data_IF_184916398105
#
_entry.id   IF_184916398105
#
_cell.length_a   1.000
_cell.length_b   1.000
_cell.length_c   1.000
_cell.angle_alpha   90.00
_cell.angle_beta   90.00
_cell.angle_gamma   90.00
#
_symmetry.space_group_name_H-M   'P 1'
#
loop_
_entity.id
_entity.type
_entity.pdbx_description
1 polymer ?
#
# COMPACT_ATOMS: atom_id res chain seq x y z
N UNK A 1 27.67 -10.04 30.60
CA UNK A 1 28.11 -8.49 30.35
C UNK A 1 26.21 -8.97 29.64
N UNK A 2 25.36 -7.89 30.35
CA UNK A 2 23.85 -7.99 29.23
C UNK A 2 24.37 -6.89 28.15
N UNK A 3 24.28 -7.71 26.68
CA UNK A 3 24.25 -6.78 25.34
C UNK A 3 23.44 -6.01 25.70
N UNK A 4 23.07 -4.94 24.49
CA UNK A 4 21.49 -3.90 24.02
C UNK A 4 20.73 -5.08 23.54
N UNK A 5 19.45 -4.64 23.82
CA UNK A 5 18.78 -5.93 23.35
C UNK A 5 18.21 -5.62 22.16
N UNK A 6 18.07 -6.72 20.97
CA UNK A 6 18.04 -6.40 19.27
C UNK A 6 16.52 -5.98 19.30
N UNK A 7 16.07 -5.14 18.23
CA UNK A 7 15.04 -5.13 17.39
C UNK A 7 14.53 -6.52 16.93
N UNK A 8 13.73 -6.79 17.00
CA UNK A 8 13.26 -8.16 15.83
C UNK A 8 12.01 -7.81 14.44
N UNK A 9 11.40 -6.50 15.25
CA UNK A 9 11.11 -5.96 14.14
C UNK A 9 10.38 -4.66 14.21
N UNK A 10 9.80 -3.82 13.61
CA UNK A 10 9.56 -2.47 13.41
C UNK A 10 8.50 -2.00 12.72
N UNK A 11 7.05 -2.12 13.31
CA UNK A 11 5.99 -1.16 12.72
C UNK A 11 5.68 -0.08 12.05
N UNK A 12 5.72 0.39 11.01
CA UNK A 12 5.69 1.96 10.68
C UNK A 12 4.10 2.36 10.41
N UNK A 13 3.39 2.87 11.15
CA UNK A 13 2.27 3.34 10.46
C UNK A 13 1.76 4.89 10.09
N UNK A 14 1.23 4.95 8.94
CA UNK A 14 0.55 6.04 8.49
C UNK A 14 -0.73 6.28 8.49
N UNK A 15 -1.58 7.12 9.59
CA UNK A 15 -2.72 7.42 10.12
C UNK A 15 -3.59 8.88 8.75
N UNK A 16 -4.27 8.40 8.07
CA UNK A 16 -5.15 9.35 7.02
C UNK A 16 -6.22 9.64 8.15
N UNK A 17 -6.18 11.03 8.77
CA UNK A 17 -7.44 11.00 9.39
C UNK A 17 -8.34 12.13 8.65
N UNK A 18 -10.10 11.72 8.45
CA UNK A 18 -10.35 13.04 7.94
C UNK A 18 -11.02 14.55 9.26
N UNK A 19 -10.78 15.56 9.00
CA UNK A 19 -10.83 16.84 9.88
C UNK A 19 -12.12 17.35 9.54
N UNK A 20 -13.72 17.08 10.09
CA UNK A 20 -15.04 17.19 9.74
C UNK A 20 -16.13 16.73 10.26
N UNK A 21 -17.34 17.27 9.66
CA UNK A 21 -18.75 16.11 10.36
C UNK A 21 -18.30 14.59 10.02
N UNK A 22 -19.08 13.95 11.33
CA UNK A 22 -18.84 12.24 11.52
C UNK A 22 -19.23 12.04 10.09
N UNK A 23 -20.31 11.58 9.86
CA UNK A 23 -21.42 11.02 8.48
C UNK A 23 -20.70 11.39 7.64
N UNK A 24 -19.64 12.34 6.94
CA UNK A 24 -19.10 12.53 5.68
C UNK A 24 -17.78 11.37 5.77
N UNK A 25 -17.20 10.99 6.79
CA UNK A 25 -16.02 10.41 7.68
C UNK A 25 -15.69 9.28 7.08
N UNK A 26 -16.86 8.72 7.05
CA UNK A 26 -16.81 6.95 6.40
C UNK A 26 -16.71 6.56 5.04
N UNK A 27 -17.51 7.33 4.27
CA UNK A 27 -17.26 7.55 2.76
C UNK A 27 -16.32 8.06 2.72
N UNK A 28 -15.34 8.95 3.03
CA UNK A 28 -14.07 9.97 2.63
C UNK A 28 -12.80 8.94 3.20
N UNK A 29 -13.19 8.85 4.45
CA UNK A 29 -12.15 7.51 4.66
C UNK A 29 -12.05 5.98 3.97
N UNK A 30 -13.10 5.55 3.74
CA UNK A 30 -13.03 4.91 2.54
C UNK A 30 -12.40 4.62 0.82
N UNK A 31 -12.67 6.11 0.61
CA UNK A 31 -12.00 6.84 -0.11
C UNK A 31 -10.73 6.93 -0.32
N UNK A 32 -10.26 7.69 1.13
CA UNK A 32 -8.96 7.31 1.01
C UNK A 32 -8.32 5.96 1.08
N UNK A 33 -8.50 5.32 1.81
CA UNK A 33 -8.19 3.97 1.89
C UNK A 33 -8.38 3.15 0.07
N UNK A 34 -9.27 3.49 -0.53
CA UNK A 34 -9.09 2.62 -1.76
C UNK A 34 -8.29 3.53 -2.17
N UNK A 35 -7.68 4.78 -2.24
CA UNK A 35 -6.76 5.67 -2.95
C UNK A 35 -5.56 5.08 -2.66
N UNK A 36 -5.31 4.77 -1.53
CA UNK A 36 -4.05 4.29 -0.92
C UNK A 36 -3.72 2.28 -0.96
N UNK A 37 -4.88 1.96 -1.12
CA UNK A 37 -4.93 0.60 -1.89
C UNK A 37 -3.87 0.65 -3.39
N UNK A 38 -4.84 1.15 -3.91
CA UNK A 38 -4.66 1.73 -5.35
C UNK A 38 -3.47 1.93 -5.52
N UNK A 39 -2.53 2.96 -4.54
CA UNK A 39 -1.73 3.68 -5.41
C UNK A 39 -0.15 3.00 -4.55
N UNK A 40 -0.26 2.16 -3.55
CA UNK A 40 0.86 1.94 -2.79
C UNK A 40 1.69 0.93 -3.97
N UNK A 41 2.91 0.99 -4.42
CA UNK A 41 3.60 0.60 -4.90
C UNK A 41 5.46 0.33 -4.22
N UNK A 42 4.71 -1.10 -3.99
CA UNK A 42 6.08 -1.72 -3.07
C UNK A 42 6.91 -2.37 -4.13
N UNK A 43 7.98 -1.93 -4.46
CA UNK A 43 9.22 -2.46 -5.79
C UNK A 43 9.51 -3.80 -5.19
N UNK A 44 9.38 -4.69 -6.26
CA UNK A 44 9.91 -6.62 -6.13
C UNK A 44 9.15 -6.80 -5.09
N UNK A 45 8.09 -6.57 -4.42
CA UNK A 45 7.08 -7.00 -3.72
C UNK A 45 5.98 -7.60 -4.14
N UNK A 46 5.84 -9.38 -3.85
CA UNK A 46 4.53 -10.00 -4.53
C UNK A 46 3.44 -10.46 -4.02
N UNK A 47 2.55 -10.79 -4.79
CA UNK A 47 1.64 -11.15 -4.12
C UNK A 47 0.74 -10.40 -3.70
N UNK A 48 0.00 -8.99 -4.03
CA UNK A 48 -1.03 -8.02 -3.78
C UNK A 48 -2.49 -9.01 -3.95
N UNK A 49 -2.94 -8.99 -2.18
CA UNK A 49 -4.13 -9.44 -1.88
C UNK A 49 -5.11 -8.94 -0.95
N UNK A 50 -6.28 -9.17 -0.93
CA UNK A 50 -7.38 -9.05 0.42
C UNK A 50 -7.47 -9.92 1.06
N UNK A 51 -7.27 -10.02 1.97
CA UNK A 51 -7.72 -10.39 3.22
C UNK A 51 -9.23 -10.41 3.56
N UNK A 52 -10.28 -11.56 2.79
CA UNK A 52 -11.88 -11.55 3.03
C UNK A 52 -12.19 -12.41 3.78
N UNK A 53 -13.11 -12.05 4.89
CA UNK A 53 -13.38 -12.73 5.80
C UNK A 53 -14.78 -13.58 5.41
N UNK A 54 -15.38 -13.00 4.59
CA UNK A 54 -16.47 -14.07 4.17
C UNK A 54 -16.35 -15.68 3.28
N UNK A 55 -14.73 -15.39 3.05
CA UNK A 55 -14.35 -16.57 2.15
C UNK A 55 -13.77 -17.36 2.85
N UNK A 56 -14.59 -18.79 3.19
CA UNK A 56 -14.70 -19.93 3.97
C UNK A 56 -14.56 -19.30 5.43
N UNK A 57 -14.66 -20.76 6.48
CA UNK A 57 -14.88 -20.82 7.76
C UNK A 57 -13.69 -19.57 8.25
N UNK A 58 -12.67 -19.45 8.09
CA UNK A 58 -12.05 -18.58 8.95
C UNK A 58 -11.34 -17.71 7.87
N UNK A 59 -11.88 -17.37 7.02
CA UNK A 59 -11.77 -16.27 5.61
C UNK A 59 -10.44 -16.45 4.90
N UNK A 60 -10.08 -15.95 3.95
CA UNK A 60 -9.23 -16.28 2.55
C UNK A 60 -8.86 -15.18 1.77
N UNK A 61 -7.58 -14.92 1.58
CA UNK A 61 -7.15 -13.92 0.21
C UNK A 61 -7.55 -14.13 -0.59
N UNK A 62 -8.21 -12.71 -1.21
CA UNK A 62 -8.75 -12.67 -2.75
C UNK A 62 -7.36 -12.07 -3.50
N UNK A 63 -6.58 -13.39 -4.24
CA UNK A 63 -5.44 -12.17 -4.71
C UNK A 63 -5.79 -11.52 -5.82
N UNK A 64 -5.10 -9.96 -5.67
CA UNK A 64 -5.27 -8.84 -6.73
C UNK A 64 -4.71 -9.02 -8.19
N UNK A 65 -3.64 -10.16 -8.54
CA UNK A 65 -2.89 -10.00 -10.11
C UNK A 65 -3.65 -10.98 -10.68
N UNK A 66 -5.19 -11.63 -10.45
CA UNK A 66 -6.12 -11.91 -11.47
C UNK A 66 -7.12 -11.13 -12.19
N UNK A 67 -7.41 -11.55 -13.25
CA UNK A 67 -8.29 -10.61 -13.98
C UNK A 67 -10.00 -10.60 -13.22
N UNK A 68 -10.41 -9.42 -13.31
CA UNK A 68 -11.96 -8.90 -13.26
C UNK A 68 -11.49 -8.42 -11.54
N UNK A 69 -10.40 -9.08 -10.70
CA UNK A 69 -10.07 -8.76 -9.60
C UNK A 69 -10.81 -7.54 -9.06
N UNK A 70 -11.74 -7.01 -7.99
CA UNK A 70 -11.31 -5.12 -7.75
C UNK A 70 -11.34 -4.83 -6.19
N UNK A 71 -10.55 -3.68 -5.92
CA UNK A 71 -10.21 -3.79 -4.51
C UNK A 71 -11.96 -3.37 -3.92
N UNK A 72 -11.99 -3.92 -2.81
CA UNK A 72 -12.97 -3.64 -1.97
C UNK A 72 -11.83 -2.63 -0.61
N UNK A 73 -12.51 -1.79 -0.47
CA UNK A 73 -11.52 -0.45 0.58
C UNK A 73 -11.92 -0.75 2.46
N UNK A 74 -13.28 -1.85 2.44
CA UNK A 74 -13.73 -2.31 3.73
C UNK A 74 -12.54 -3.57 4.02
N UNK A 75 -11.89 -4.25 2.87
CA UNK A 75 -10.86 -5.26 3.12
C UNK A 75 -9.27 -4.82 3.67
N UNK A 76 -8.96 -5.73 3.92
CA UNK A 76 -7.38 -5.61 4.12
C UNK A 76 -6.38 -5.86 3.29
N UNK A 77 -5.89 -4.82 2.34
CA UNK A 77 -4.53 -5.10 1.55
C UNK A 77 -3.71 -5.66 1.95
N UNK A 78 -2.84 -6.25 1.58
CA UNK A 78 -1.63 -6.65 1.76
C UNK A 78 -0.52 -6.99 0.70
N UNK A 79 0.72 -6.71 0.86
CA UNK A 79 1.62 -6.46 -0.17
C UNK A 79 2.90 -7.65 0.58
N UNK A 80 3.36 -9.10 0.30
CA UNK A 80 4.00 -9.23 0.98
C UNK A 80 3.76 -10.80 2.13
N UNK A 81 4.54 -11.27 2.53
CA UNK A 81 3.52 -12.50 3.69
C UNK A 81 4.18 -11.82 5.27
N UNK A 82 3.95 -12.46 6.52
CA UNK A 82 4.23 -12.41 7.56
C UNK A 82 5.83 -12.31 8.26
N UNK A 83 5.97 -13.06 7.24
CA UNK A 83 7.47 -13.77 7.56
C UNK A 83 8.76 -13.36 6.39
N UNK A 84 8.51 -12.09 5.47
CA UNK A 84 9.34 -11.14 4.75
C UNK A 84 9.97 -9.94 5.29
N UNK A 85 10.60 -10.17 5.14
CA UNK A 85 11.84 -8.76 5.75
C UNK A 85 10.84 -7.68 5.38
N UNK A 86 10.37 -7.34 4.50
CA UNK A 86 9.35 -6.49 4.18
C UNK A 86 7.95 -6.83 3.97
N UNK A 87 6.71 -6.29 4.54
CA UNK A 87 5.46 -6.32 4.64
C UNK A 87 4.38 -5.59 4.49
N UNK A 88 3.73 -5.11 3.69
CA UNK A 88 2.63 -4.17 3.92
C UNK A 88 1.35 -4.47 3.71
N UNK A 89 0.87 -3.41 4.92
CA UNK A 89 -0.88 -3.99 5.30
C UNK A 89 -1.41 -2.51 4.62
N UNK A 90 -2.87 -2.16 3.71
CA UNK A 90 -3.27 -1.11 3.80
C UNK A 90 -5.22 -1.07 4.00
N UNK A 91 -5.54 -0.51 4.83
CA UNK A 91 -7.24 -0.91 5.20
C UNK A 91 -7.43 0.15 6.00
N UNK A 92 -8.81 -0.20 6.01
CA UNK A 92 -9.63 1.16 6.86
C UNK A 92 -9.54 0.42 8.51
N UNK A 93 -8.66 1.23 9.20
CA UNK A 93 -8.37 1.20 10.65
C UNK A 93 -10.12 1.74 11.65
N UNK A 94 -11.07 0.65 12.01
CA UNK A 94 -12.13 1.10 12.84
C UNK A 94 -12.46 0.24 13.81
N UNK A 95 -11.27 -1.02 14.04
CA UNK A 95 -10.68 -1.66 15.15
C UNK A 95 -9.68 -1.84 15.96
N UNK A 96 -9.33 -2.03 17.27
CA UNK A 96 -8.20 -2.84 17.62
C UNK A 96 -8.27 -3.69 18.02
N UNK A 97 -6.84 -4.47 18.35
CA UNK A 97 -7.01 -5.57 18.98
C UNK A 97 -6.92 -5.12 20.83
N UNK A 98 -7.92 -5.88 21.67
CA UNK A 98 -6.98 -6.13 23.04
C UNK A 98 -6.07 -7.03 22.97
N UNK A 99 -5.24 -7.08 24.95
CA UNK A 99 -4.08 -7.80 25.07
C UNK A 99 -4.50 -9.66 25.14
N UNK A 100 -6.02 -9.49 24.78
CA UNK A 100 -6.72 -10.87 24.89
C UNK A 100 -7.24 -11.27 23.35
N UNK A 101 -6.26 -10.78 22.24
CA UNK A 101 -7.35 -11.08 21.12
C UNK A 101 -8.82 -10.50 20.31
N UNK A 102 -9.51 -9.93 21.61
CA UNK A 102 -10.52 -9.33 21.60
C UNK A 102 -10.38 -8.18 20.43
N UNK A 103 -11.71 -8.29 19.75
CA UNK A 103 -11.56 -6.99 18.72
C UNK A 103 -12.91 -5.95 19.13
N UNK A 104 -12.19 -4.83 19.40
CA UNK A 104 -12.75 -3.74 20.13
C UNK A 104 -12.70 -2.66 19.29
N UNK A 105 -14.16 -2.29 18.78
CA UNK A 105 -14.45 -1.14 17.53
C UNK A 105 -14.43 0.15 18.18
N UNK A 106 -13.99 0.82 17.88
CA UNK A 106 -13.41 2.53 17.70
C UNK A 106 -14.34 3.56 17.48
N UNK A 107 -14.45 4.28 18.53
CA UNK A 107 -15.41 5.10 18.02
C UNK A 107 -15.17 6.19 16.70
N UNK A 108 -16.15 6.67 15.85
CA UNK A 108 -15.71 7.33 14.50
C UNK A 108 -15.29 8.25 14.60
N UNK A 109 -14.77 8.97 15.37
CA UNK A 109 -13.86 9.83 15.96
C UNK A 109 -12.02 9.69 15.64
N UNK A 110 -11.99 8.13 16.09
CA UNK A 110 -10.73 7.77 15.69
C UNK A 110 -10.40 6.46 14.24
N UNK A 111 -11.40 6.58 13.58
CA UNK A 111 -11.82 5.92 12.36
C UNK A 111 -10.71 6.67 11.36
N UNK A 112 -9.88 6.06 10.95
CA UNK A 112 -8.69 6.11 9.98
C UNK A 112 -8.27 5.39 8.65
N UNK A 113 -8.24 5.90 7.00
CA UNK A 113 -7.16 4.93 6.23
C UNK A 113 -5.99 5.16 6.62
N UNK A 114 -5.48 3.79 7.09
CA UNK A 114 -3.99 3.49 7.45
C UNK A 114 -3.28 2.29 6.50
N UNK A 115 -2.24 2.88 5.97
CA UNK A 115 -0.48 2.22 5.40
C UNK A 115 0.31 2.10 6.86
N UNK A 116 0.57 0.72 6.52
CA UNK A 116 1.61 0.22 7.24
C UNK A 116 2.28 -0.77 6.64
N UNK A 117 3.75 -0.42 7.34
CA UNK A 117 4.73 -1.15 6.31
C UNK A 117 5.47 -2.05 8.30
N UNK A 118 5.72 -3.73 7.58
CA UNK A 118 6.63 -4.18 8.66
C UNK A 118 8.19 -4.45 8.40
N UNK A 119 8.84 -4.15 9.05
CA UNK A 119 10.11 -3.87 8.83
C UNK A 119 10.91 -5.25 9.87
N UNK A 120 11.52 -6.10 9.26
CA UNK A 120 12.38 -7.92 10.15
C UNK A 120 13.32 -7.74 9.43
N UNK A 121 14.72 -8.76 10.02
CA UNK A 121 15.48 -9.31 9.27
C UNK A 121 16.51 -8.37 8.73
N UNK A 122 16.63 -8.20 7.78
CA UNK A 122 17.80 -7.91 6.63
C UNK A 122 17.23 -7.04 5.91
N UNK A 123 16.26 -6.47 6.50
CA UNK A 123 15.17 -5.25 6.14
C UNK A 123 16.13 -4.12 7.58
N UNK A 124 15.71 -4.64 8.47
CA UNK A 124 16.58 -4.15 9.79
C UNK A 124 17.93 -3.50 9.47
N UNK A 125 18.83 -4.28 9.04
CA UNK A 125 20.00 -4.13 8.61
C UNK A 125 20.33 -3.33 7.62
N UNK A 126 19.38 -2.98 6.61
CA UNK A 126 19.43 -2.61 5.53
C UNK A 126 18.95 -1.09 6.29
N UNK A 127 18.75 -0.49 7.11
CA UNK A 127 17.97 0.65 7.34
C UNK A 127 18.69 0.95 8.90
N UNK A 128 19.52 -0.32 8.86
CA UNK A 128 20.43 -0.09 10.68
C UNK A 128 19.61 0.24 11.38
N UNK A 129 18.58 -0.27 11.90
CA UNK A 129 17.81 -0.52 12.75
C UNK A 129 17.59 -1.73 13.62
N UNK A 130 19.13 -1.71 14.64
CA UNK A 130 19.02 -3.33 14.86
C UNK A 130 19.03 -3.17 16.51
N UNK A 131 19.27 -1.86 17.22
CA UNK A 131 18.85 -1.85 18.58
C UNK A 131 18.33 -0.53 18.78
N UNK A 132 17.69 -0.37 20.32
CA UNK A 132 16.64 0.88 20.18
C UNK A 132 18.11 2.18 20.51
N UNK A 133 18.94 2.05 20.29
CA UNK A 133 20.31 2.91 20.83
C UNK A 133 20.13 3.55 18.98
N UNK A 134 20.31 2.39 17.67
CA UNK A 134 20.10 3.16 16.19
C UNK A 134 18.82 3.82 16.34
N UNK A 135 17.64 4.01 17.22
CA UNK A 135 16.46 5.03 17.04
C UNK A 135 16.29 6.35 17.49
N UNK A 136 17.74 6.83 18.41
CA UNK A 136 17.55 7.70 19.25
C UNK A 136 18.14 9.18 18.12
N UNK A 137 19.21 8.53 17.18
CA UNK A 137 19.83 9.31 16.08
C UNK A 137 19.13 9.14 14.83
N UNK A 138 18.17 8.44 14.77
CA UNK A 138 17.93 7.59 13.41
C UNK A 138 16.91 9.03 12.76
N UNK A 139 17.61 9.19 11.39
CA UNK A 139 16.64 10.26 10.35
C UNK A 139 15.60 9.12 9.75
N UNK A 140 14.22 8.86 10.39
CA UNK A 140 12.88 8.85 9.71
C UNK A 140 12.69 9.08 8.47
N UNK A 141 13.06 10.20 7.57
CA UNK A 141 12.77 10.05 6.46
C UNK A 141 13.70 9.39 5.07
N UNK A 142 14.65 8.29 6.42
CA UNK A 142 15.38 7.27 5.17
C UNK A 142 14.01 6.09 4.71
N UNK A 143 13.17 6.51 5.72
CA UNK A 143 12.17 5.36 5.53
C UNK A 143 10.90 5.37 4.38
N UNK A 144 11.19 7.13 3.46
CA UNK A 144 10.20 7.95 2.71
C UNK A 144 10.11 6.40 1.56
N UNK A 145 11.33 5.56 1.39
CA UNK A 145 11.28 4.65 0.20
C UNK A 145 10.29 3.58 0.77
N UNK A 146 10.22 3.40 1.62
CA UNK A 146 9.08 2.17 1.79
C UNK A 146 7.73 2.37 1.63
N UNK A 147 7.26 4.04 1.79
CA UNK A 147 5.52 4.50 1.44
C UNK A 147 5.95 4.96 0.00
N UNK A 148 5.90 4.46 -1.04
CA UNK A 148 5.97 5.24 -2.24
C UNK A 148 4.58 4.92 -3.07
N UNK A 149 3.64 5.60 -3.51
CA UNK A 149 2.39 5.96 -4.17
C UNK A 149 2.37 6.14 -5.60
N UNK A 150 1.80 5.77 -6.06
CA UNK A 150 1.93 5.79 -7.45
C UNK A 150 0.05 5.49 -8.17
N UNK A 151 0.09 6.47 -9.36
CA UNK A 151 -0.97 6.25 -9.69
C UNK A 151 -0.83 6.15 -11.20
N UNK A 152 -1.93 5.67 -12.06
CA UNK A 152 -2.16 5.75 -13.52
C UNK A 152 -1.90 7.11 -13.78
N UNK A 153 -1.37 7.48 -14.84
CA UNK A 153 -1.71 8.28 -15.87
C UNK A 153 -2.54 8.46 -16.46
N UNK A 154 -3.22 9.76 -16.65
CA UNK A 154 -4.74 10.00 -17.23
C UNK A 154 -4.58 9.38 -19.10
N UNK A 155 -5.89 8.72 -18.65
CA UNK A 155 -6.10 7.74 -19.92
C UNK A 155 -5.96 8.97 -21.18
N UNK A 156 -6.21 10.04 -21.33
CA UNK A 156 -6.43 11.07 -22.30
C UNK A 156 -4.94 11.64 -22.66
N UNK A 157 -4.11 11.97 -21.83
CA UNK A 157 -2.57 12.57 -21.39
C UNK A 157 -1.72 10.93 -22.12
N UNK A 158 -2.18 9.72 -21.64
CA UNK A 158 -1.66 8.61 -21.92
C UNK A 158 -1.85 7.97 -23.62
N UNK A 159 -2.80 8.26 -24.09
CA UNK A 159 -3.63 8.73 -25.80
C UNK A 159 -3.18 9.29 -26.62
N UNK A 160 -2.69 10.65 -26.01
CA UNK A 160 -2.27 11.97 -26.65
C UNK A 160 -2.72 12.12 -27.79
N UNK A 161 -3.97 12.03 -27.71
CA UNK A 161 -4.80 12.64 -28.95
C UNK A 161 -5.59 11.05 -29.83
N UNK A 162 -4.89 9.81 -29.39
CA UNK A 162 -5.78 8.80 -30.72
C UNK A 162 -6.80 8.41 -29.81
N UNK A 163 -7.67 8.59 -30.48
CA UNK A 163 -8.87 8.00 -29.87
C UNK A 163 -9.06 6.42 -29.78
N UNK A 164 -8.80 5.73 -30.74
CA UNK A 164 -8.93 4.39 -30.41
C UNK A 164 -7.76 4.26 -29.10
N UNK A 165 -6.82 4.33 -28.76
CA UNK A 165 -5.65 4.20 -27.98
C UNK A 165 -6.20 4.44 -26.73
N UNK A 166 -7.35 5.99 -26.41
CA UNK A 166 -8.28 6.02 -25.52
C UNK A 166 -9.10 5.50 -25.23
N UNK A 167 -9.89 4.83 -25.94
CA UNK A 167 -11.02 3.28 -25.89
C UNK A 167 -10.37 2.37 -25.40
N UNK A 168 -9.07 1.85 -25.82
CA UNK A 168 -8.51 0.47 -25.50
C UNK A 168 -8.27 0.83 -24.05
N UNK A 169 -7.17 2.12 -23.59
CA UNK A 169 -6.91 1.91 -21.81
C UNK A 169 -8.21 2.12 -21.19
N UNK A 170 -9.08 2.99 -21.90
CA UNK A 170 -10.65 3.10 -20.74
C UNK A 170 -10.91 1.50 -20.60
N UNK A 171 -11.19 0.70 -21.76
CA UNK A 171 -11.41 -0.96 -21.32
C UNK A 171 -10.81 -1.57 -20.58
N UNK A 172 -9.51 -1.18 -20.64
CA UNK A 172 -9.02 -2.39 -20.21
C UNK A 172 -8.46 -2.16 -18.71
N UNK A 173 -8.76 -0.53 -18.53
CA UNK A 173 -8.79 -0.12 -16.99
C UNK A 173 -9.69 -0.30 -16.17
N UNK A 174 -11.27 -0.85 -17.02
CA UNK A 174 -12.30 -1.48 -16.48
C UNK A 174 -12.35 -2.66 -16.21
N UNK A 175 -11.34 -3.71 -17.03
CA UNK A 175 -11.08 -4.89 -16.77
C UNK A 175 -10.69 -5.47 -15.56
N UNK A 176 -9.22 -4.46 -15.65
CA UNK A 176 -7.79 -4.61 -14.76
C UNK A 176 -7.73 -3.71 -13.63
N UNK A 177 -8.60 -3.47 -12.78
CA UNK A 177 -8.51 -2.30 -11.61
C UNK A 177 -7.87 -2.86 -10.36
N UNK A 178 -7.08 -2.95 -10.23
CA UNK A 178 -7.07 -3.60 -9.19
C UNK A 178 -6.27 -2.70 -8.43
N UNK A 179 -4.82 -2.47 -8.72
CA UNK A 179 -3.45 -2.00 -8.12
C UNK A 179 -2.79 -0.42 -8.82
N UNK A 180 -1.67 -0.49 -8.75
CA UNK A 180 -0.98 0.79 -8.75
C UNK A 180 -0.47 0.27 -10.32
N UNK A 181 -0.26 -1.45 -10.36
CA UNK A 181 -0.06 -2.19 -11.22
C UNK A 181 -0.33 -2.06 -12.30
N UNK A 182 -1.86 -1.35 -12.18
CA UNK A 182 -2.78 -1.07 -13.20
C UNK A 182 -2.57 -0.12 -14.59
N UNK A 183 -1.16 0.52 -14.35
CA UNK A 183 -0.61 1.02 -15.32
C UNK A 183 0.30 0.30 -16.24
N UNK A 184 0.81 -0.78 -15.45
CA UNK A 184 1.61 -1.45 -16.19
C UNK A 184 0.77 -2.58 -17.53
N UNK A 185 -0.33 -2.73 -16.82
CA UNK A 185 -1.25 -3.65 -17.84
C UNK A 185 -1.91 -3.13 -18.63
N UNK A 186 -1.96 -1.55 -18.98
CA UNK A 186 -3.21 -1.02 -19.34
C UNK A 186 -2.50 -1.05 -21.32
N UNK A 187 -1.60 -1.61 -21.58
CA UNK A 187 -1.23 -1.90 -22.62
C UNK A 187 -0.76 -3.83 -23.25
N UNK A 188 -0.91 -4.76 -22.12
CA UNK A 188 -0.59 -5.70 -22.26
C UNK A 188 -1.86 -6.54 -23.10
N UNK A 189 -0.85 -7.29 -24.42
CA UNK A 189 -1.83 -7.52 -25.60
C UNK A 189 -2.88 -8.72 -24.75
N UNK A 190 -4.28 -9.12 -24.99
CA UNK A 190 -4.95 -10.34 -24.66
C UNK A 190 -4.11 -11.36 -24.90
N UNK A 191 -3.97 -12.26 -24.00
CA UNK A 191 -3.22 -13.97 -24.30
C UNK A 191 -1.66 -14.14 -23.91
N UNK A 192 -0.68 -13.24 -23.98
CA UNK A 192 0.61 -13.98 -23.99
C UNK A 192 1.02 -14.17 -22.53
N UNK A 193 1.48 -15.32 -22.01
CA UNK A 193 2.20 -15.47 -20.74
C UNK A 193 3.31 -14.70 -20.75
N UNK A 194 3.92 -13.66 -19.56
CA UNK A 194 4.90 -12.46 -19.23
C UNK A 194 6.10 -13.55 -19.18
N UNK A 195 7.25 -13.05 -20.01
CA UNK A 195 8.58 -13.59 -19.71
C UNK A 195 9.40 -11.99 -19.09
N UNK A 196 8.54 -10.94 -19.04
CA UNK A 196 9.24 -9.55 -18.73
C UNK A 196 9.85 -9.47 -17.60
N UNK A 197 9.50 -9.81 -16.30
CA UNK A 197 9.94 -9.81 -15.18
C UNK A 197 11.59 -9.15 -15.36
N UNK A 198 12.12 -9.81 -15.85
CA UNK A 198 13.92 -8.95 -15.81
C UNK A 198 14.06 -7.80 -16.46
N UNK A 199 13.37 -7.25 -17.47
CA UNK A 199 13.64 -5.60 -18.27
C UNK A 199 12.40 -4.94 -18.60
N UNK A 200 10.73 -4.95 -17.97
CA UNK A 200 10.22 -4.59 -18.03
C UNK A 200 9.74 -3.42 -17.17
N UNK A 201 10.33 -3.29 -16.24
CA UNK A 201 10.38 -2.14 -15.56
C UNK A 201 10.56 -0.37 -16.13
N UNK A 202 11.25 -0.58 -16.81
CA UNK A 202 11.47 0.39 -17.68
C UNK A 202 10.60 0.94 -18.55
N UNK A 203 9.64 -0.13 -19.46
CA UNK A 203 8.71 0.00 -20.34
C UNK A 203 7.17 0.81 -19.19
N UNK A 204 7.52 0.10 -18.11
CA UNK A 204 6.09 0.18 -17.03
C UNK A 204 5.99 1.52 -16.40
N UNK A 205 7.40 1.82 -16.42
CA UNK A 205 7.31 2.96 -15.71
C UNK A 205 6.56 4.23 -16.69
N UNK A 206 6.05 4.18 -17.92
CA UNK A 206 5.19 5.31 -19.06
C UNK A 206 4.27 5.33 -18.43
N UNK A 207 3.27 4.34 -17.94
CA UNK A 207 2.01 4.72 -17.91
C UNK A 207 1.51 5.02 -16.18
N UNK A 208 2.22 5.12 -15.13
CA UNK A 208 2.68 5.42 -13.92
C UNK A 208 3.34 7.08 -13.47
N UNK A 209 2.56 7.72 -12.63
CA UNK A 209 2.97 8.93 -12.35
C UNK A 209 3.21 8.70 -10.72
N UNK A 210 4.23 9.81 -10.23
CA UNK A 210 3.85 9.68 -8.68
C UNK A 210 2.48 10.08 -8.11
N UNK A 211 1.68 10.07 -7.41
CA UNK A 211 1.18 10.48 -6.46
C UNK A 211 1.59 11.29 -5.42
N UNK A 212 2.13 12.55 -5.92
CA UNK A 212 2.69 13.63 -5.11
C UNK A 212 1.82 14.05 -3.85
N UNK A 213 0.84 14.06 -3.69
CA UNK A 213 0.36 14.43 -2.85
C UNK A 213 0.48 13.77 -1.30
N UNK A 214 0.37 12.54 -1.98
CA UNK A 214 0.26 11.32 -0.65
C UNK A 214 1.59 11.00 -0.44
N UNK A 215 2.69 10.73 -1.34
CA UNK A 215 3.90 11.17 -0.97
C UNK A 215 4.62 12.16 0.14
N UNK A 216 4.29 13.10 -0.69
CA UNK A 216 4.75 14.84 0.40
C UNK A 216 3.84 14.50 1.83
N UNK A 217 2.70 14.02 1.96
CA UNK A 217 2.13 14.01 3.46
C UNK A 217 3.02 12.86 4.01
N UNK A 218 3.29 11.73 3.53
CA UNK A 218 3.92 10.78 4.26
C UNK A 218 5.41 11.16 4.45
N UNK A 219 5.81 11.72 3.59
CA UNK A 219 7.81 12.34 4.00
C UNK A 219 7.51 13.57 4.85
N UNK A 220 6.23 14.40 4.90
CA UNK A 220 6.56 15.36 6.03
C UNK A 220 6.18 14.53 7.49
N UNK A 221 5.15 13.76 7.50
CA UNK A 221 5.04 12.58 8.27
C UNK A 221 6.38 12.19 9.20
N UNK A 222 7.07 11.32 8.57
CA UNK A 222 8.21 11.18 8.55
C UNK A 222 9.81 12.16 8.74
N UNK A 223 9.38 13.56 8.50
CA UNK A 223 10.03 14.53 8.72
C UNK A 223 10.03 14.80 10.53
N UNK A 224 8.96 14.89 10.87
CA UNK A 224 8.19 15.36 12.20
C UNK A 224 8.56 14.37 12.90
N UNK A 225 8.65 12.76 13.08
CA UNK A 225 8.98 11.60 13.75
C UNK A 225 10.32 12.09 14.44
N UNK A 226 10.10 12.06 16.10
CA UNK A 226 11.38 11.99 17.05
C UNK A 226 11.22 10.94 17.94
N UNK A 227 12.23 10.64 18.51
CA UNK A 227 11.89 9.86 19.61
C UNK A 227 11.90 10.42 20.57
N UNK A 228 11.08 9.83 21.73
CA UNK A 228 10.46 10.73 22.91
C UNK A 228 10.91 10.25 24.17
#
# INVERSE_FOLDING_TARGET
MIGEPSIAAIEIACDFRHKGPAALHIRDTLAMTYRLQASLFAKDATKPRQFDPALGEKGANRFMDVEGARLDPGLNFRIGNRWDSLSWQVYFKWTDKKRNDDVVYLPQSKWRARVEVTMRGDALQDYGLLTLSDLESYSFNRLTPLFRFRRPIDPATQAAGDPYKLMAIVANRRINDATCERGMHSFNSLGRRDYRWRNGLREESRHIEPDDELQAAVKGALRRLSVG
#
